data_IF_121434226203
#
_entry.id   IF_121434226203
#
_cell.length_a   1.000
_cell.length_b   1.000
_cell.length_c   1.000
_cell.angle_alpha   90.00
_cell.angle_beta   90.00
_cell.angle_gamma   90.00
#
_symmetry.space_group_name_H-M   'P 1'
#
loop_
_entity.id
_entity.type
_entity.pdbx_description
1 polymer ?
#
# COMPACT_ATOMS: atom_id res chain seq x y z
N UNK A 1 -43.43 -25.11 -7.17
CA UNK A 1 -43.71 -23.19 -7.70
C UNK A 1 -42.81 -22.86 -8.44
N UNK A 2 -42.92 -21.85 -9.63
CA UNK A 2 -41.73 -21.77 -10.72
C UNK A 2 -40.90 -20.72 -9.25
N UNK A 3 -39.57 -20.75 -9.96
CA UNK A 3 -38.05 -20.05 -8.92
C UNK A 3 -38.85 -18.88 -9.43
N UNK A 4 -39.56 -18.46 -10.38
CA UNK A 4 -39.73 -16.72 -10.45
C UNK A 4 -41.10 -16.43 -9.78
N UNK A 5 -42.43 -17.05 -9.26
CA UNK A 5 -42.95 -16.78 -8.10
C UNK A 5 -42.70 -16.76 -6.80
N UNK A 6 -41.23 -17.23 -6.42
CA UNK A 6 -41.07 -17.07 -4.90
C UNK A 6 -39.96 -15.89 -5.11
N UNK A 7 -39.22 -15.29 -5.61
CA UNK A 7 -38.56 -14.28 -6.26
C UNK A 7 -39.34 -13.39 -6.08
N UNK A 8 -40.09 -12.85 -6.90
CA UNK A 8 -41.44 -12.14 -6.65
C UNK A 8 -41.98 -11.93 -5.49
N UNK A 9 -42.53 -12.69 -4.68
CA UNK A 9 -43.22 -12.62 -3.22
C UNK A 9 -42.25 -12.41 -2.55
N UNK A 10 -40.90 -12.97 -2.48
CA UNK A 10 -39.61 -12.24 -1.60
C UNK A 10 -39.70 -10.36 -1.81
N UNK A 11 -39.40 -10.13 -3.02
CA UNK A 11 -39.18 -8.67 -3.76
C UNK A 11 -40.37 -7.90 -3.08
N UNK A 12 -41.73 -7.96 -3.81
CA UNK A 12 -42.83 -7.55 -2.82
C UNK A 12 -42.87 -7.59 -1.76
N UNK A 13 -42.33 -8.67 -0.28
CA UNK A 13 -42.17 -9.07 0.91
C UNK A 13 -41.16 -7.77 1.80
N UNK A 14 -40.40 -7.73 0.57
CA UNK A 14 -39.45 -6.97 1.25
C UNK A 14 -39.39 -5.31 0.87
N UNK A 15 -40.25 -5.07 -0.37
CA UNK A 15 -40.77 -4.15 -0.26
C UNK A 15 -41.41 -3.34 0.21
N UNK A 16 -42.49 -4.10 1.17
CA UNK A 16 -43.42 -4.29 2.32
C UNK A 16 -42.69 -3.72 3.42
N UNK A 17 -41.58 -4.54 3.88
CA UNK A 17 -41.31 -4.76 5.41
C UNK A 17 -40.41 -2.87 5.75
N UNK A 18 -39.75 -2.73 4.10
CA UNK A 18 -38.75 -1.27 4.23
C UNK A 18 -39.07 -0.63 3.28
N UNK A 19 -40.26 0.66 3.23
CA UNK A 19 -40.66 1.96 2.70
C UNK A 19 -39.01 2.20 2.14
N UNK A 20 -38.35 2.48 2.56
CA UNK A 20 -36.92 3.37 2.44
C UNK A 20 -36.45 2.55 0.97
N UNK A 21 -36.33 1.37 1.09
CA UNK A 21 -35.65 -0.02 0.11
C UNK A 21 -36.85 0.24 -1.29
N UNK A 22 -38.00 0.61 -1.44
CA UNK A 22 -39.45 0.39 -2.14
C UNK A 22 -38.71 0.19 -3.07
N UNK A 23 -38.18 1.72 -3.51
CA UNK A 23 -38.13 1.99 -5.16
C UNK A 23 -36.72 0.97 -5.70
N UNK A 24 -35.84 0.73 -4.87
CA UNK A 24 -34.78 0.03 -5.01
C UNK A 24 -35.00 -1.74 -5.27
N UNK A 25 -36.25 -2.20 -4.79
CA UNK A 25 -36.73 -3.01 -4.85
C UNK A 25 -37.48 -3.57 -5.94
N UNK A 26 -38.29 -2.13 -6.29
CA UNK A 26 -38.88 -2.41 -7.55
C UNK A 26 -38.23 -2.15 -8.26
N UNK A 27 -37.03 -1.87 -8.67
CA UNK A 27 -36.08 -1.56 -9.56
C UNK A 27 -35.37 -2.59 -10.27
N UNK A 28 -34.89 -3.40 -9.17
CA UNK A 28 -34.97 -5.24 -8.86
C UNK A 28 -35.24 -5.87 -9.95
N UNK A 29 -36.51 -5.49 -9.40
CA UNK A 29 -37.84 -6.69 -10.14
C UNK A 29 -38.26 -6.10 -11.31
N UNK A 30 -37.94 -4.85 -11.85
CA UNK A 30 -38.14 -4.62 -12.98
C UNK A 30 -36.74 -5.16 -14.29
N UNK A 31 -35.70 -5.02 -13.63
CA UNK A 31 -35.02 -5.62 -14.47
C UNK A 31 -34.81 -7.11 -14.84
N UNK A 32 -34.95 -7.64 -13.41
CA UNK A 32 -35.41 -9.55 -13.62
C UNK A 32 -36.12 -9.66 -14.44
N UNK A 33 -37.47 -8.92 -14.58
CA UNK A 33 -38.29 -9.40 -15.23
C UNK A 33 -38.22 -9.22 -16.60
N UNK A 34 -37.33 -8.33 -17.20
CA UNK A 34 -36.73 -7.89 -18.20
C UNK A 34 -35.67 -8.90 -18.93
N UNK A 35 -34.72 -9.58 -17.61
CA UNK A 35 -33.86 -10.32 -18.28
C UNK A 35 -32.80 -9.64 -18.24
N UNK A 36 -32.48 -8.28 -17.66
CA UNK A 36 -31.44 -7.29 -17.94
C UNK A 36 -30.19 -7.12 -16.92
N UNK A 37 -29.60 -9.07 -17.14
CA UNK A 37 -28.51 -9.01 -16.28
C UNK A 37 -27.69 -8.23 -15.70
N UNK A 38 -26.99 -7.41 -16.42
CA UNK A 38 -25.96 -6.66 -16.55
C UNK A 38 -26.40 -5.14 -15.54
N UNK A 39 -28.01 -4.73 -15.83
CA UNK A 39 -28.06 -3.67 -15.31
C UNK A 39 -28.60 -3.83 -13.92
N UNK A 40 -28.89 -5.04 -13.59
CA UNK A 40 -29.56 -5.62 -12.48
C UNK A 40 -28.18 -6.21 -11.50
N UNK A 41 -27.30 -6.41 -12.22
CA UNK A 41 -25.94 -6.75 -11.30
C UNK A 41 -25.43 -5.20 -10.93
N UNK A 42 -25.14 -4.26 -11.79
CA UNK A 42 -25.12 -2.87 -11.51
C UNK A 42 -25.64 -2.10 -10.18
N UNK A 43 -26.86 -1.91 -10.63
CA UNK A 43 -28.09 -2.24 -9.29
C UNK A 43 -27.80 -2.81 -7.88
N UNK A 44 -27.43 -3.90 -7.95
CA UNK A 44 -26.93 -5.03 -6.83
C UNK A 44 -25.95 -4.42 -5.92
N UNK A 45 -24.73 -3.97 -6.87
CA UNK A 45 -23.75 -3.44 -6.42
C UNK A 45 -24.05 -1.77 -5.65
N UNK A 46 -24.66 -1.49 -6.14
CA UNK A 46 -25.17 0.12 -5.49
C UNK A 46 -25.86 0.23 -4.34
N UNK A 47 -27.19 -0.88 -4.32
CA UNK A 47 -28.01 -1.58 -3.48
C UNK A 47 -27.06 -2.25 -2.14
N UNK A 48 -25.95 -2.67 -2.41
CA UNK A 48 -25.26 -3.29 -1.65
C UNK A 48 -24.32 -2.25 -0.97
N UNK A 49 -23.71 -1.22 -1.22
CA UNK A 49 -23.32 0.10 -0.90
C UNK A 49 -24.38 1.03 0.11
N UNK A 50 -25.46 1.20 -0.15
CA UNK A 50 -26.25 1.72 0.77
C UNK A 50 -26.36 0.95 2.50
N UNK A 51 -26.21 2.12 3.38
CA UNK A 51 -26.50 1.81 4.37
C UNK A 51 -27.58 1.17 5.13
N UNK A 52 -28.55 0.76 4.44
CA UNK A 52 -30.00 0.05 5.23
C UNK A 52 -29.57 -1.45 4.53
N UNK A 53 -28.86 -1.89 3.55
CA UNK A 53 -28.69 -3.20 3.27
C UNK A 53 -27.45 -3.59 4.18
N UNK A 54 -26.45 -2.72 5.03
CA UNK A 54 -25.39 -3.23 5.87
C UNK A 54 -26.05 -3.65 7.38
N UNK A 55 -27.16 -3.57 7.41
CA UNK A 55 -27.55 -3.77 8.18
C UNK A 55 -28.58 -4.80 8.98
N UNK A 56 -28.63 -5.72 9.73
CA UNK A 56 -29.19 -6.95 9.82
C UNK A 56 -28.76 -8.16 8.62
N UNK A 57 -29.95 -9.31 8.56
CA UNK A 57 -29.43 -10.55 7.56
C UNK A 57 -30.14 -10.22 6.39
N UNK A 58 -30.69 -9.00 5.83
CA UNK A 58 -31.07 -8.84 4.50
C UNK A 58 -30.28 -9.30 3.45
N UNK A 59 -28.94 -9.11 3.55
CA UNK A 59 -28.07 -9.00 2.08
C UNK A 59 -28.20 -10.70 2.43
N UNK A 60 -27.89 -11.59 3.24
CA UNK A 60 -28.03 -13.00 4.00
C UNK A 60 -28.91 -13.60 2.89
N UNK A 61 -30.11 -13.05 3.28
CA UNK A 61 -31.74 -13.27 2.55
C UNK A 61 -32.00 -12.98 1.24
N UNK A 62 -31.10 -11.92 0.56
CA UNK A 62 -31.70 -11.39 -0.79
C UNK A 62 -30.55 -12.46 -1.28
N UNK A 63 -29.26 -12.99 -0.69
CA UNK A 63 -28.37 -13.85 -1.65
C UNK A 63 -29.04 -15.47 -1.93
N UNK A 64 -29.86 -15.77 -0.69
CA UNK A 64 -30.18 -17.37 -0.93
C UNK A 64 -31.68 -17.19 -1.43
N UNK A 65 -32.48 -15.62 -1.43
CA UNK A 65 -33.97 -15.97 -2.19
C UNK A 65 -34.32 -15.61 -3.62
N UNK A 66 -32.82 -14.50 -3.63
CA UNK A 66 -32.76 -13.92 -5.16
C UNK A 66 -31.96 -14.25 -6.28
N UNK A 67 -30.24 -13.30 -5.55
CA UNK A 67 -29.20 -14.08 -6.33
C UNK A 67 -29.08 -15.30 -6.86
N UNK A 68 -29.09 -16.65 -6.12
CA UNK A 68 -29.02 -17.71 -6.64
C UNK A 68 -29.73 -18.33 -7.75
N UNK A 69 -30.76 -17.64 -7.76
CA UNK A 69 -31.63 -18.24 -9.54
C UNK A 69 -30.90 -17.60 -10.16
N UNK A 70 -30.29 -16.31 -10.43
CA UNK A 70 -29.53 -16.01 -12.12
C UNK A 70 -27.86 -16.00 -11.41
N UNK A 71 -27.49 -16.29 -10.58
CA UNK A 71 -25.71 -16.52 -10.15
C UNK A 71 -25.12 -17.05 -11.77
N UNK A 72 -25.49 -17.92 -12.21
CA UNK A 72 -25.04 -18.40 -13.43
C UNK A 72 -25.37 -17.43 -14.67
N UNK A 73 -25.43 -15.98 -14.71
CA UNK A 73 -25.92 -14.82 -15.39
C UNK A 73 -24.76 -13.85 -14.89
N UNK A 74 -24.45 -13.60 -13.91
CA UNK A 74 -23.30 -12.77 -13.55
C UNK A 74 -22.15 -12.92 -14.02
N UNK A 75 -21.25 -12.09 -13.89
CA UNK A 75 -19.78 -11.71 -14.37
C UNK A 75 -19.40 -12.84 -13.04
N UNK A 76 -18.31 -14.26 -12.93
CA UNK A 76 -17.81 -14.62 -11.56
C UNK A 76 -17.19 -13.67 -10.86
N UNK A 77 -16.71 -12.98 -11.31
CA UNK A 77 -15.97 -11.76 -10.57
C UNK A 77 -16.76 -10.91 -9.72
N UNK A 78 -17.84 -10.24 -10.18
CA UNK A 78 -19.02 -9.47 -9.97
C UNK A 78 -19.37 -10.11 -8.82
N UNK A 79 -19.81 -11.55 -8.76
CA UNK A 79 -20.72 -12.52 -8.02
C UNK A 79 -19.90 -12.81 -6.52
N UNK A 80 -18.19 -12.79 -7.36
CA UNK A 80 -17.12 -12.80 -6.02
C UNK A 80 -17.65 -11.11 -5.15
N UNK A 81 -17.19 -10.47 -5.64
CA UNK A 81 -18.06 -9.20 -4.87
C UNK A 81 -19.17 -9.02 -4.30
N UNK A 82 -19.95 -9.51 -4.67
CA UNK A 82 -21.35 -9.26 -3.70
C UNK A 82 -21.37 -10.65 -3.09
N UNK A 83 -20.74 -11.80 -2.97
CA UNK A 83 -20.14 -13.16 -2.10
C UNK A 83 -19.73 -12.42 -1.08
N UNK A 84 -18.84 -11.75 -0.91
CA UNK A 84 -17.71 -10.86 -0.12
C UNK A 84 -18.08 -10.06 0.82
N UNK A 85 -19.28 -9.25 0.21
CA UNK A 85 -20.10 -8.16 0.54
C UNK A 85 -20.99 -8.98 2.11
N UNK A 86 -21.75 -9.84 0.86
CA UNK A 86 -22.57 -11.29 2.06
C UNK A 86 -22.20 -11.69 3.36
N UNK A 87 -20.83 -12.09 3.52
CA UNK A 87 -19.76 -12.92 4.33
C UNK A 87 -19.96 -11.75 5.22
N UNK A 88 -19.52 -10.87 4.88
CA UNK A 88 -19.49 -9.70 6.28
C UNK A 88 -20.48 -9.87 6.86
N UNK A 89 -21.53 -9.65 6.85
CA UNK A 89 -23.03 -10.20 7.65
C UNK A 89 -22.93 -11.47 8.02
N UNK A 90 -22.36 -12.37 8.66
CA UNK A 90 -22.15 -13.16 8.88
C UNK A 90 -21.60 -12.74 10.09
N UNK A 91 -22.28 -13.32 11.34
CA UNK A 91 -22.18 -13.44 12.75
C UNK A 91 -20.79 -14.24 13.36
N UNK A 92 -21.38 -15.39 12.28
CA UNK A 92 -20.00 -17.02 12.95
C UNK A 92 -18.90 -16.06 11.73
N UNK A 93 -18.07 -16.51 11.88
CA UNK A 93 -16.85 -16.14 10.89
C UNK A 93 -17.16 -17.76 10.45
N UNK A 94 -16.80 -18.97 10.86
CA UNK A 94 -16.96 -19.98 10.70
C UNK A 94 -17.93 -20.67 9.48
N UNK A 95 -19.26 -19.89 9.71
CA UNK A 95 -20.52 -19.84 8.64
C UNK A 95 -20.33 -19.38 7.18
N UNK A 96 -19.46 -18.09 8.04
CA UNK A 96 -18.93 -17.01 6.37
C UNK A 96 -17.91 -17.95 6.00
N UNK A 97 -16.58 -18.40 6.21
CA UNK A 97 -15.96 -19.23 5.39
C UNK A 97 -16.42 -20.44 4.87
N UNK A 98 -17.34 -21.08 5.13
CA UNK A 98 -18.42 -21.92 4.45
C UNK A 98 -18.86 -21.60 3.73
N UNK A 99 -19.49 -20.53 3.76
CA UNK A 99 -20.24 -19.80 2.45
C UNK A 99 -19.86 -19.67 1.76
N UNK A 100 -18.37 -19.03 1.86
CA UNK A 100 -17.47 -18.32 0.22
C UNK A 100 -16.45 -19.48 0.37
N UNK A 101 -16.45 -20.72 0.79
CA UNK A 101 -15.41 -21.92 -0.21
C UNK A 101 -17.44 -22.68 -1.08
N UNK A 102 -17.95 -22.75 -0.87
CA UNK A 102 -19.38 -22.89 -1.07
C UNK A 102 -19.35 -21.89 -2.65
N UNK A 103 -19.25 -20.75 -2.47
CA UNK A 103 -19.47 -20.13 -3.64
C UNK A 103 -17.97 -20.31 -4.80
N UNK A 104 -16.98 -20.45 -3.78
CA UNK A 104 -15.79 -21.10 -4.79
C UNK A 104 -16.09 -22.02 -5.37
N UNK A 105 -16.21 -23.02 -4.92
CA UNK A 105 -16.51 -24.52 -5.77
C UNK A 105 -17.54 -24.19 -6.65
N UNK A 106 -18.89 -23.68 -6.85
CA UNK A 106 -19.74 -22.88 -7.94
C UNK A 106 -19.03 -22.68 -8.75
N UNK A 107 -18.04 -21.32 -8.78
CA UNK A 107 -17.90 -20.96 -9.80
C UNK A 107 -16.34 -21.92 -10.26
N UNK A 108 -15.65 -22.51 -9.52
CA UNK A 108 -14.75 -23.88 -10.34
C UNK A 108 -15.52 -24.67 -10.94
N UNK A 109 -16.23 -25.07 -10.63
CA UNK A 109 -17.33 -26.20 -11.14
C UNK A 109 -17.77 -25.14 -12.87
N UNK A 110 -18.11 -24.03 -12.90
CA UNK A 110 -18.49 -23.39 -14.47
C UNK A 110 -17.56 -24.02 -15.16
N UNK A 111 -16.46 -23.72 -15.07
CA UNK A 111 -15.35 -24.02 -15.86
C UNK A 111 -15.65 -23.05 -17.37
N UNK A 112 -15.76 -21.56 -16.78
CA UNK A 112 -16.14 -20.52 -17.57
C UNK A 112 -14.55 -20.17 -18.08
N UNK A 113 -14.47 -19.71 -19.02
CA UNK A 113 -12.53 -19.04 -19.51
C UNK A 113 -12.76 -17.45 -18.54
N UNK A 114 -11.71 -17.38 -17.14
CA UNK A 114 -11.48 -16.63 -16.51
C UNK A 114 -11.90 -16.50 -15.39
N UNK A 115 -12.17 -18.20 -14.83
CA UNK A 115 -12.98 -18.50 -13.34
C UNK A 115 -11.40 -18.72 -12.60
N UNK A 116 -10.19 -18.51 -12.79
CA UNK A 116 -9.26 -18.60 -12.04
C UNK A 116 -9.55 -17.14 -11.11
N UNK A 117 -9.54 -15.67 -11.40
CA UNK A 117 -9.75 -14.66 -10.75
C UNK A 117 -10.31 -14.39 -9.94
N UNK A 118 -11.73 -14.91 -9.85
CA UNK A 118 -13.23 -14.67 -8.98
C UNK A 118 -12.51 -15.89 -8.12
N UNK A 119 -12.01 -16.73 -7.77
CA UNK A 119 -11.27 -18.04 -7.07
C UNK A 119 -10.69 -17.60 -5.98
N UNK A 120 -9.36 -16.96 -6.89
CA UNK A 120 -8.72 -16.20 -6.02
C UNK A 120 -8.95 -15.13 -5.00
N UNK A 121 -9.43 -14.31 -5.78
CA UNK A 121 -10.34 -12.99 -4.96
C UNK A 121 -11.21 -13.60 -3.82
N UNK A 122 -11.98 -14.77 -3.94
CA UNK A 122 -12.54 -15.58 -2.71
C UNK A 122 -11.78 -16.22 -1.43
N UNK A 123 -10.77 -16.88 -2.23
CA UNK A 123 -9.65 -17.57 -1.26
C UNK A 123 -9.15 -16.59 -0.62
N UNK A 124 -8.88 -15.52 -1.33
CA UNK A 124 -8.25 -14.28 -0.30
C UNK A 124 -9.10 -13.58 1.01
N UNK A 125 -10.25 -13.48 0.21
CA UNK A 125 -10.93 -12.99 1.88
C UNK A 125 -11.29 -14.29 2.38
N UNK A 126 -11.13 -15.63 2.18
CA UNK A 126 -10.81 -16.91 3.19
C UNK A 126 -10.05 -16.50 3.77
N UNK A 127 -8.58 -16.37 3.50
CA UNK A 127 -7.34 -16.27 4.19
C UNK A 127 -7.57 -15.15 5.38
N UNK A 128 -8.12 -14.00 4.67
CA UNK A 128 -8.46 -12.69 5.84
C UNK A 128 -9.14 -13.07 6.96
N UNK A 129 -10.10 -14.00 6.88
CA UNK A 129 -10.83 -14.51 8.10
C UNK A 129 -10.12 -14.84 8.45
N UNK A 130 -9.21 -16.19 8.35
CA UNK A 130 -8.33 -16.67 8.85
C UNK A 130 -7.22 -16.27 10.04
N UNK A 131 -6.58 -15.03 9.10
CA UNK A 131 -6.04 -14.11 9.71
C UNK A 131 -6.22 -13.79 11.09
N UNK A 132 -8.22 -12.93 10.51
CA UNK A 132 -8.45 -12.59 12.01
C UNK A 132 -9.01 -13.44 13.42
N UNK A 133 -9.28 -14.78 13.01
CA UNK A 133 -9.06 -15.67 13.91
C UNK A 133 -7.61 -15.99 14.55
N UNK A 134 -6.45 -15.66 13.63
CA UNK A 134 -5.29 -16.63 14.47
C UNK A 134 -5.02 -17.84 13.63
N UNK A 135 -5.35 -18.45 12.65
CA UNK A 135 -5.08 -19.45 12.38
C UNK A 135 -3.82 -18.93 11.12
N UNK A 136 -2.79 -18.37 11.58
CA UNK A 136 -1.81 -18.01 10.74
C UNK A 136 -0.58 -19.13 10.04
N UNK A 137 -1.21 -20.42 10.01
CA UNK A 137 -0.36 -21.48 9.30
C UNK A 137 -1.48 -21.51 7.77
N UNK A 138 -3.20 -21.49 8.12
CA UNK A 138 -3.55 -21.69 7.07
C UNK A 138 -3.69 -20.41 6.16
N UNK A 139 -3.71 -19.23 6.91
CA UNK A 139 -3.15 -18.08 6.35
C UNK A 139 -2.29 -17.95 5.36
N UNK A 140 -0.96 -18.35 6.01
CA UNK A 140 -0.04 -18.70 5.07
C UNK A 140 0.31 -19.34 3.90
N UNK A 141 -0.33 -20.55 3.96
CA UNK A 141 -0.37 -21.51 2.92
C UNK A 141 -1.00 -20.86 1.69
N UNK A 142 -2.27 -20.28 1.86
CA UNK A 142 -3.49 -19.58 0.81
C UNK A 142 -2.57 -18.44 0.20
N UNK A 143 -1.55 -17.79 1.31
CA UNK A 143 -1.47 -16.84 0.99
C UNK A 143 -0.44 -16.82 -0.48
N UNK A 144 0.96 -17.91 -0.16
CA UNK A 144 1.87 -18.61 -0.91
C UNK A 144 1.10 -19.01 -2.46
N UNK A 145 -0.12 -19.99 -1.74
CA UNK A 145 -0.77 -20.68 -3.18
C UNK A 145 -1.16 -19.49 -4.15
N UNK A 146 -2.06 -18.37 -3.41
CA UNK A 146 -2.23 -17.05 -4.40
C UNK A 146 -1.14 -16.44 -4.87
N UNK A 147 0.04 -16.26 -4.12
CA UNK A 147 1.07 -15.62 -4.80
C UNK A 147 1.22 -16.28 -6.50
N UNK A 148 1.77 -17.72 -6.47
CA UNK A 148 1.68 -18.25 -7.55
C UNK A 148 0.36 -18.37 -8.59
N UNK A 149 -0.42 -18.18 -8.52
CA UNK A 149 -1.96 -18.05 -9.12
C UNK A 149 -2.12 -16.43 -9.40
N UNK A 150 -1.67 -15.73 -8.75
CA UNK A 150 -1.31 -14.15 -9.45
C UNK A 150 -0.63 -13.66 -10.36
N UNK A 151 0.69 -14.47 -10.02
CA UNK A 151 2.09 -14.76 -10.74
C UNK A 151 1.71 -14.86 -12.12
N UNK A 152 1.16 -16.09 -12.22
CA UNK A 152 0.58 -17.16 -13.55
C UNK A 152 -0.61 -16.22 -14.75
N UNK A 153 -1.09 -15.20 -13.74
CA UNK A 153 -2.03 -14.47 -15.08
C UNK A 153 -1.55 -13.45 -15.35
N UNK A 154 -1.80 -12.95 -16.50
CA UNK A 154 -1.35 -12.35 -17.30
C UNK A 154 -1.34 -10.85 -17.03
N UNK A 155 -2.96 -10.39 -16.76
CA UNK A 155 -3.16 -9.43 -16.90
C UNK A 155 -4.66 -9.38 -15.43
N UNK A 156 -3.82 -9.44 -14.29
CA UNK A 156 -5.43 -9.84 -13.38
C UNK A 156 -6.43 -8.62 -13.16
N UNK A 157 -7.47 -8.52 -12.57
CA UNK A 157 -7.81 -7.63 -12.27
C UNK A 157 -7.77 -6.66 -11.33
N UNK A 158 -7.74 -5.38 -11.58
CA UNK A 158 -7.14 -4.66 -10.48
C UNK A 158 -7.93 -5.00 -8.77
N UNK A 159 -8.62 -5.39 -8.73
CA UNK A 159 -9.75 -5.84 -7.40
C UNK A 159 -8.82 -6.86 -6.88
N UNK A 160 -8.59 -7.76 -7.60
CA UNK A 160 -7.80 -9.25 -7.26
C UNK A 160 -6.70 -9.33 -6.49
N UNK A 161 -6.20 -7.95 -7.33
CA UNK A 161 -4.51 -7.61 -6.85
C UNK A 161 -4.44 -6.70 -5.62
N UNK A 162 -5.28 -5.93 -5.50
CA UNK A 162 -5.69 -5.72 -4.14
C UNK A 162 -5.92 -6.16 -2.83
N UNK A 163 -7.07 -7.37 -3.23
CA UNK A 163 -7.55 -8.51 -2.52
C UNK A 163 -6.07 -9.15 -1.89
N UNK A 164 -5.30 -9.29 -3.15
CA UNK A 164 -4.15 -10.70 -2.61
C UNK A 164 -3.04 -9.46 -1.58
N UNK A 165 -3.10 -8.01 -2.20
CA UNK A 165 -1.63 -7.28 -1.21
C UNK A 165 -2.31 -7.20 -0.39
N UNK A 166 -3.72 -6.45 0.53
CA UNK A 166 -4.50 -6.50 1.38
C UNK A 166 -4.39 -7.31 2.86
N UNK A 167 -4.65 -8.75 2.03
CA UNK A 167 -4.64 -9.86 2.17
C UNK A 167 -3.37 -9.94 3.31
N UNK A 168 -2.16 -10.27 2.36
CA UNK A 168 -0.69 -9.99 2.51
C UNK A 168 -0.20 -9.16 3.71
N UNK A 169 -0.54 -7.97 3.64
CA UNK A 169 -0.64 -6.68 4.68
C UNK A 169 -1.11 -7.36 5.95
N UNK A 170 -2.35 -7.73 5.94
CA UNK A 170 -2.88 -7.87 7.47
C UNK A 170 -2.45 -9.08 8.17
N UNK A 171 -1.84 -9.79 6.62
CA UNK A 171 -0.81 -11.36 7.46
C UNK A 171 0.33 -10.70 8.22
N UNK A 172 1.13 -9.91 7.42
CA UNK A 172 2.31 -9.64 8.25
C UNK A 172 2.38 -8.12 8.82
N UNK A 173 0.95 -8.11 9.27
CA UNK A 173 0.49 -7.25 10.48
C UNK A 173 0.23 -8.15 11.77
N UNK A 174 -0.36 -9.30 11.66
CA UNK A 174 -0.56 -9.72 12.84
C UNK A 174 0.81 -10.56 13.03
N UNK A 175 1.64 -10.77 12.42
CA UNK A 175 3.22 -11.35 12.50
C UNK A 175 4.05 -10.57 13.42
N UNK A 176 3.58 -8.81 13.28
CA UNK A 176 4.69 -7.62 13.29
C UNK A 176 5.67 -8.06 12.80
N UNK A 177 5.81 -8.09 11.39
CA UNK A 177 6.81 -8.23 10.12
C UNK A 177 6.56 -6.54 9.42
N UNK A 178 6.91 -5.75 10.23
CA UNK A 178 7.04 -4.19 9.48
C UNK A 178 6.99 -4.07 8.32
N UNK A 179 8.36 -4.62 7.88
CA UNK A 179 8.66 -4.56 6.53
C UNK A 179 8.09 -5.08 5.32
N UNK A 180 7.47 -6.11 5.48
CA UNK A 180 6.27 -6.48 4.43
C UNK A 180 5.34 -6.45 4.76
N UNK A 181 5.07 -6.06 5.80
CA UNK A 181 3.59 -5.34 6.14
C UNK A 181 3.36 -3.80 5.12
N UNK A 182 4.72 -2.72 5.07
CA UNK A 182 4.76 -1.82 4.14
C UNK A 182 5.04 -2.12 3.02
N UNK A 183 5.62 -2.81 2.32
CA UNK A 183 5.23 -3.31 0.93
C UNK A 183 4.46 -3.52 0.42
N UNK A 184 4.16 -4.54 1.31
CA UNK A 184 2.26 -5.59 0.73
C UNK A 184 1.50 -3.91 0.89
N UNK A 185 1.20 -2.77 1.90
CA UNK A 185 0.63 -2.07 2.01
C UNK A 185 0.56 -1.13 1.06
N UNK A 186 1.84 -0.54 0.65
CA UNK A 186 1.95 0.30 -0.35
C UNK A 186 1.65 -0.31 -2.02
N UNK A 187 1.58 -1.76 -2.08
CA UNK A 187 1.35 -2.24 -3.59
C UNK A 187 -0.67 -2.23 -3.40
N UNK A 188 -0.74 -2.23 -2.10
CA UNK A 188 -2.53 -2.33 -2.33
C UNK A 188 -2.59 -0.55 -2.44
N UNK A 189 -2.03 0.00 -2.24
CA UNK A 189 -2.34 1.32 -2.43
C UNK A 189 -2.10 1.85 -3.62
N UNK A 190 -1.32 1.00 -4.60
CA UNK A 190 -0.97 1.06 -6.05
C UNK A 190 -2.19 0.57 -6.86
N UNK A 191 -3.48 -0.09 -6.27
CA UNK A 191 -4.58 -0.23 -7.37
C UNK A 191 -5.33 0.21 -6.28
N UNK A 192 -5.51 0.63 -5.36
CA UNK A 192 -6.90 1.38 -4.99
C UNK A 192 -6.16 2.65 -4.54
N UNK A 193 -7.26 3.46 -4.99
CA UNK A 193 -7.52 5.10 -4.91
C UNK A 193 -7.88 5.23 -3.21
N UNK A 194 -7.00 5.86 -2.84
CA UNK A 194 -6.91 6.07 -1.34
C UNK A 194 -8.52 7.40 -1.30
N UNK A 195 -9.06 7.91 -2.22
CA UNK A 195 -10.40 8.43 -2.30
C UNK A 195 -11.55 7.15 -1.84
N UNK A 196 -11.20 6.09 -2.66
CA UNK A 196 -12.37 4.93 -2.59
C UNK A 196 -12.74 4.53 -1.19
N UNK A 197 -11.61 4.47 -0.49
CA UNK A 197 -11.32 3.94 1.47
C UNK A 197 -12.68 4.96 1.93
N UNK A 198 -13.31 4.48 3.13
CA UNK A 198 -13.78 5.09 3.68
C UNK A 198 -12.20 5.72 5.12
N UNK A 199 -13.21 7.06 5.27
CA UNK A 199 -11.85 8.11 6.12
C UNK A 199 -11.22 7.25 7.24
N UNK A 200 -12.29 6.96 8.01
CA UNK A 200 -11.27 6.14 8.87
C UNK A 200 -10.44 5.10 9.03
N UNK A 201 -10.96 4.03 7.89
CA UNK A 201 -9.87 2.84 7.77
C UNK A 201 -8.99 3.57 6.41
N UNK A 202 -8.79 5.09 5.58
CA UNK A 202 -7.94 5.44 5.56
C UNK A 202 -6.85 6.19 6.43
N UNK A 203 -7.37 6.78 7.23
CA UNK A 203 -6.98 7.13 8.75
C UNK A 203 -6.01 6.21 9.08
N UNK A 204 -6.23 4.87 9.45
CA UNK A 204 -5.85 4.15 10.28
C UNK A 204 -4.83 3.24 9.44
N UNK A 205 -5.06 2.66 8.39
CA UNK A 205 -4.31 2.48 7.40
C UNK A 205 -3.11 3.57 7.01
N UNK A 206 -3.17 4.78 7.06
CA UNK A 206 -1.74 5.60 6.93
C UNK A 206 -0.91 5.43 8.57
N UNK A 207 -1.62 5.67 9.30
CA UNK A 207 -0.75 5.30 10.85
C UNK A 207 -0.13 4.37 10.60
N UNK A 208 -0.73 3.22 10.47
CA UNK A 208 0.24 2.17 10.21
C UNK A 208 1.05 2.00 9.70
N UNK A 209 0.81 2.25 8.34
CA UNK A 209 2.05 2.31 7.23
C UNK A 209 3.10 3.44 7.65
N UNK A 210 2.99 4.30 8.43
CA UNK A 210 3.86 5.32 9.00
C UNK A 210 4.49 5.02 9.95
N UNK A 211 4.16 4.10 11.37
CA UNK A 211 4.87 3.30 11.99
C UNK A 211 5.12 2.38 11.18
N UNK A 212 4.95 1.46 10.17
CA UNK A 212 5.90 0.49 9.85
C UNK A 212 6.84 1.12 8.84
N UNK A 213 6.91 1.95 8.98
CA UNK A 213 8.03 2.60 7.75
C UNK A 213 9.07 2.87 9.02
N UNK A 214 8.45 3.65 9.71
CA UNK A 214 9.79 3.34 11.02
C UNK A 214 10.06 2.44 11.56
N UNK A 215 9.62 1.75 11.90
CA UNK A 215 9.83 -0.01 12.40
C UNK A 215 10.54 -1.07 11.74
N UNK A 216 9.91 -0.96 10.57
CA UNK A 216 10.15 -1.83 9.49
C UNK A 216 12.09 -1.93 9.65
N UNK A 217 12.26 -3.11 9.12
CA UNK A 217 13.98 -3.34 8.74
C UNK A 217 14.12 -3.33 7.36
N UNK A 218 15.23 -2.48 6.94
CA UNK A 218 16.03 -1.90 5.57
C UNK A 218 14.97 -1.45 4.97
N UNK A 219 14.17 -0.36 5.47
CA UNK A 219 13.53 0.37 5.04
C UNK A 219 13.93 2.24 5.47
N UNK A 220 14.49 2.78 4.19
CA UNK A 220 15.65 3.80 4.41
C UNK A 220 14.73 4.58 3.81
N UNK A 221 14.08 4.95 2.62
CA UNK A 221 13.02 5.64 1.79
C UNK A 221 11.52 6.03 2.01
N UNK A 222 12.18 6.72 3.13
CA UNK A 222 10.75 7.57 3.34
C UNK A 222 9.74 8.33 2.81
N UNK A 223 10.70 9.17 1.38
CA UNK A 223 9.85 9.74 0.74
C UNK A 223 8.98 9.12 -0.06
N UNK A 224 8.91 7.80 -0.31
CA UNK A 224 7.93 7.45 -1.38
C UNK A 224 6.65 7.34 -0.68
N UNK A 225 6.37 7.45 0.58
CA UNK A 225 5.31 7.34 1.69
C UNK A 225 5.31 8.79 2.14
N UNK A 226 5.66 9.62 2.03
CA UNK A 226 5.59 11.24 2.35
C UNK A 226 4.73 11.57 1.03
N UNK A 227 5.24 11.37 -0.10
CA UNK A 227 4.66 11.69 -1.42
C UNK A 227 3.57 11.13 -1.65
N UNK A 228 2.89 10.07 -0.83
CA UNK A 228 1.66 9.38 -1.67
C UNK A 228 0.46 10.16 -0.58
N UNK A 229 -0.68 10.50 -1.34
CA UNK A 229 -1.81 10.83 -1.08
C UNK A 229 -2.21 10.75 0.10
N UNK A 230 -2.38 9.62 0.55
CA UNK A 230 -3.16 9.04 1.50
C UNK A 230 -2.20 9.45 3.53
N UNK A 231 -0.66 9.89 3.34
CA UNK A 231 -0.38 10.64 3.97
C UNK A 231 -0.91 11.66 4.61
N UNK A 232 -1.38 12.71 3.78
CA UNK A 232 -2.28 13.96 4.02
C UNK A 232 -3.55 13.87 4.99
N UNK A 233 -3.89 13.00 5.08
CA UNK A 233 -5.23 12.26 6.08
C UNK A 233 -4.82 12.37 7.08
N UNK A 234 -3.33 12.32 7.63
CA UNK A 234 -2.87 12.50 8.98
C UNK A 234 -2.80 13.90 9.33
N UNK A 235 -2.75 15.00 8.10
CA UNK A 235 -2.73 16.49 8.71
C UNK A 235 -4.02 16.40 9.28
N UNK A 236 -3.79 17.09 10.69
CA UNK A 236 -4.91 17.47 11.68
C UNK A 236 -5.59 16.48 12.55
N UNK A 237 -5.08 15.52 12.53
CA UNK A 237 -5.18 13.99 12.98
C UNK A 237 -4.25 14.35 14.57
N UNK A 238 -4.82 13.50 15.76
CA UNK A 238 -3.90 12.80 16.52
C UNK A 238 -2.76 11.93 16.31
N UNK A 239 -2.45 11.84 14.98
CA UNK A 239 -1.25 11.55 14.27
C UNK A 239 -0.45 12.49 13.53
N UNK A 240 -1.00 13.11 13.13
CA UNK A 240 0.04 14.87 12.95
C UNK A 240 1.39 14.66 12.99
N UNK A 241 2.06 13.86 14.33
CA UNK A 241 2.93 13.86 15.24
C UNK A 241 4.00 13.03 14.02
N UNK A 242 3.28 11.95 13.51
CA UNK A 242 4.48 10.74 12.46
C UNK A 242 4.69 11.57 11.83
N UNK A 243 3.96 12.58 11.08
CA UNK A 243 4.50 13.38 9.82
C UNK A 243 5.40 13.95 10.06
N UNK A 244 5.69 14.83 11.36
CA UNK A 244 7.12 15.43 11.64
C UNK A 244 8.14 14.41 12.09
N UNK A 245 8.17 13.27 11.99
CA UNK A 245 8.92 12.37 12.80
C UNK A 245 9.15 11.70 11.10
N UNK A 246 8.53 11.48 10.54
CA UNK A 246 8.82 10.78 8.87
C UNK A 246 9.64 11.66 8.05
N UNK A 247 9.40 13.08 8.09
CA UNK A 247 10.21 14.00 7.42
C UNK A 247 11.60 14.02 8.08
N UNK A 248 11.31 14.06 9.79
CA UNK A 248 13.31 14.10 10.32
C UNK A 248 13.75 13.30 9.77
N UNK A 249 13.26 11.88 9.66
CA UNK A 249 14.16 10.86 9.16
C UNK A 249 14.53 10.75 7.11
N UNK A 250 13.04 11.17 6.70
CA UNK A 250 13.46 11.62 5.33
C UNK A 250 15.06 12.48 4.89
N UNK A 251 14.94 13.56 6.03
CA UNK A 251 15.79 14.67 5.98
C UNK A 251 17.23 14.59 6.70
N UNK A 252 17.15 13.21 7.20
CA UNK A 252 18.14 12.50 8.35
C UNK A 252 18.61 13.87 9.30
N UNK A 253 17.88 14.63 10.01
CA UNK A 253 18.25 15.59 11.25
C UNK A 253 18.42 15.07 12.10
N UNK A 254 19.26 14.63 13.01
CA UNK A 254 19.18 14.09 14.42
C UNK A 254 18.72 15.00 15.48
N UNK A 255 18.95 16.69 15.31
CA UNK A 255 18.72 17.95 15.71
C UNK A 255 17.09 17.99 16.09
N UNK A 256 16.80 17.63 14.68
CA UNK A 256 14.99 17.82 14.78
C UNK A 256 14.85 16.56 15.28
N UNK A 257 14.93 15.39 15.23
CA UNK A 257 13.93 14.40 16.06
C UNK A 257 14.46 14.40 17.43
N UNK A 258 15.68 14.84 17.98
CA UNK A 258 15.62 14.93 19.52
C UNK A 258 14.51 16.20 19.88
N UNK A 259 14.25 16.75 19.41
CA UNK A 259 13.13 18.01 19.61
C UNK A 259 11.91 17.27 19.53
N UNK A 260 11.99 16.69 18.43
CA UNK A 260 10.61 16.44 18.11
C UNK A 260 10.27 15.05 19.26
N UNK A 261 10.89 14.06 19.45
CA UNK A 261 11.16 13.32 21.04
C UNK A 261 10.35 14.20 22.10
N UNK A 262 10.89 15.07 22.28
CA UNK A 262 10.76 15.76 23.87
C UNK A 262 9.02 16.50 23.60
N UNK A 263 9.00 17.21 22.72
CA UNK A 263 7.65 17.83 21.91
C UNK A 263 6.37 16.46 22.27
N UNK A 264 6.70 15.67 21.64
CA UNK A 264 5.67 14.11 21.62
C UNK A 264 6.24 13.37 22.23
N UNK A 265 6.55 13.57 23.12
CA UNK A 265 7.00 12.26 24.88
C UNK A 265 5.89 11.31 24.83
N UNK A 266 4.41 12.24 24.87
CA UNK A 266 3.17 11.67 25.35
C UNK A 266 3.11 10.98 24.41
N UNK A 267 2.95 11.41 23.18
CA UNK A 267 2.24 10.66 22.21
C UNK A 267 3.41 9.33 21.78
N UNK A 268 4.71 9.17 21.82
CA UNK A 268 5.50 8.53 21.71
C UNK A 268 5.42 7.61 23.03
N UNK A 269 5.24 7.55 23.91
CA UNK A 269 5.08 6.77 25.17
C UNK A 269 3.86 5.94 24.88
N UNK A 270 2.93 6.65 24.71
CA UNK A 270 1.57 5.44 23.83
C UNK A 270 1.45 4.65 23.08
N UNK A 271 2.51 4.53 22.17
CA UNK A 271 2.87 3.42 20.75
C UNK A 271 3.79 2.67 21.87
N UNK A 272 4.16 1.41 22.51
CA UNK A 272 4.52 0.19 22.92
C UNK A 272 5.74 -0.44 21.89
N UNK A 273 4.92 0.03 20.53
CA UNK A 273 5.94 -0.70 19.72
C UNK A 273 7.34 -0.30 19.36
N UNK A 274 7.06 1.44 19.21
CA UNK A 274 8.00 2.54 19.42
C UNK A 274 9.03 2.64 20.39
N UNK A 275 8.50 2.46 21.76
CA UNK A 275 9.23 2.31 22.75
C UNK A 275 9.97 1.40 22.96
N UNK A 276 9.99 0.08 22.19
CA UNK A 276 10.72 -1.16 22.69
C UNK A 276 11.57 -1.41 21.26
N UNK A 277 11.48 -0.51 20.32
CA UNK A 277 12.13 -0.08 19.53
C UNK A 277 12.97 1.15 19.09
N UNK A 278 13.70 2.03 20.35
CA UNK A 278 13.53 3.68 20.18
C UNK A 278 15.50 3.21 19.94
N UNK A 279 16.19 2.21 21.07
CA UNK A 279 17.24 2.34 20.09
C UNK A 279 17.55 2.24 17.73
N UNK A 280 16.85 0.95 17.63
CA UNK A 280 16.56 0.79 16.27
C UNK A 280 16.29 1.82 15.90
N UNK A 281 15.87 3.10 16.41
CA UNK A 281 15.33 4.29 15.76
C UNK A 281 16.00 5.40 15.15
N UNK A 282 17.01 5.16 16.63
CA UNK A 282 18.22 6.23 16.61
C UNK A 282 18.82 5.66 15.76
N UNK A 283 19.68 4.18 15.67
CA UNK A 283 20.36 3.60 14.60
C UNK A 283 19.77 4.11 13.06
N UNK A 284 18.61 4.12 13.21
CA UNK A 284 17.84 4.18 11.42
C UNK A 284 18.44 5.72 11.46
N UNK A 285 17.96 6.94 12.18
CA UNK A 285 18.18 7.99 11.64
C UNK A 285 19.45 8.75 11.57
N UNK A 286 20.13 7.89 12.52
CA UNK A 286 21.74 8.13 12.43
C UNK A 286 22.05 7.51 10.76
N UNK A 287 21.45 5.91 10.27
CA UNK A 287 22.22 5.88 9.10
C UNK A 287 21.03 7.10 8.02
N UNK A 288 20.15 7.36 7.82
CA UNK A 288 19.45 8.51 6.88
C UNK A 288 20.32 9.83 6.86
N UNK A 289 20.69 10.09 8.22
CA UNK A 289 21.82 11.44 8.24
C UNK A 289 23.07 11.25 7.53
N UNK A 290 24.01 10.09 7.45
CA UNK A 290 24.84 9.71 7.03
C UNK A 290 24.81 9.87 5.13
N UNK A 291 23.63 8.97 5.09
CA UNK A 291 22.77 8.89 3.36
C UNK A 291 22.93 10.06 2.94
N UNK A 292 22.04 11.39 3.79
CA UNK A 292 21.98 12.58 3.08
C UNK A 292 23.27 13.23 2.96
N UNK A 293 24.52 13.20 4.05
CA UNK A 293 25.69 14.20 3.81
C UNK A 293 26.40 13.21 2.20
N UNK A 294 26.37 11.68 2.40
CA UNK A 294 26.72 11.44 1.03
C UNK A 294 25.97 11.99 -0.26
N UNK A 295 24.24 12.01 -0.07
CA UNK A 295 23.38 12.71 -1.19
C UNK A 295 24.10 14.14 -1.43
N UNK A 296 24.23 15.19 -0.73
CA UNK A 296 24.10 16.32 -1.07
C UNK A 296 25.75 16.47 -1.86
N UNK A 297 26.90 15.94 -1.62
CA UNK A 297 27.76 15.31 -2.36
C UNK A 297 28.12 15.23 -4.11
N UNK A 298 28.70 16.13 -4.81
CA UNK A 298 28.78 15.83 -6.32
C UNK A 298 29.42 14.49 -6.48
N UNK A 299 28.79 13.77 -7.61
CA UNK A 299 29.45 12.20 -7.50
C UNK A 299 31.24 12.33 -7.63
N UNK A 300 31.60 13.26 -7.75
CA UNK A 300 33.11 13.28 -8.38
C UNK A 300 33.84 13.32 -6.78
N UNK A 301 33.01 13.75 -6.05
CA UNK A 301 34.05 14.31 -4.99
C UNK A 301 32.78 13.52 -3.91
N UNK A 302 33.24 12.36 -3.66
CA UNK A 302 32.69 11.29 -2.73
C UNK A 302 33.37 10.50 -1.78
N UNK A 303 34.85 11.63 -1.44
CA UNK A 303 35.48 11.50 -0.46
C UNK A 303 35.56 12.13 0.98
N UNK A 304 35.05 11.64 2.18
CA UNK A 304 34.79 12.69 3.17
C UNK A 304 35.48 11.78 4.53
N UNK A 305 35.83 12.96 4.84
CA UNK A 305 36.25 12.82 6.01
C UNK A 305 35.55 11.96 7.47
N UNK A 306 36.01 11.05 8.08
CA UNK A 306 35.53 10.58 9.25
C UNK A 306 34.69 11.52 10.33
N UNK A 307 35.91 12.32 10.83
CA UNK A 307 35.47 13.69 11.59
C UNK A 307 34.36 14.31 11.21
N UNK A 308 34.27 14.63 9.62
CA UNK A 308 33.19 15.49 9.52
C UNK A 308 31.40 14.50 9.31
N UNK A 309 31.64 12.96 9.22
CA UNK A 309 30.40 12.04 9.57
C UNK A 309 30.22 12.25 10.98
N UNK A 310 31.74 12.36 11.80
CA UNK A 310 31.32 12.02 13.15
C UNK A 310 30.88 13.71 14.10
N UNK A 311 31.09 14.66 13.92
CA UNK A 311 29.67 15.75 13.90
C UNK A 311 28.81 15.77 13.96
N UNK A 312 28.50 15.00 12.25
CA UNK A 312 27.07 15.34 12.30
C UNK A 312 25.99 14.45 12.74
N UNK A 313 26.65 13.41 12.73
CA UNK A 313 26.36 12.27 13.29
C UNK A 313 25.86 11.92 14.69
N UNK A 314 26.76 13.11 15.57
CA UNK A 314 27.27 12.56 17.16
C UNK A 314 28.10 11.65 17.19
N UNK A 315 28.72 10.90 17.04
CA UNK A 315 29.38 9.88 17.41
C UNK A 315 30.31 10.29 17.20
N UNK A 316 30.78 9.26 18.10
CA UNK A 316 32.57 9.09 18.23
C UNK A 316 33.17 8.21 16.76
N UNK A 317 34.40 8.68 16.31
CA UNK A 317 34.93 8.45 15.22
C UNK A 317 35.05 6.72 14.82
N UNK A 318 35.47 5.63 15.75
CA UNK A 318 34.90 4.23 15.96
C UNK A 318 33.70 4.26 15.64
N UNK A 319 32.62 5.06 16.24
CA UNK A 319 31.21 4.44 16.39
C UNK A 319 30.94 4.64 14.93
N UNK A 320 31.56 5.81 13.98
CA UNK A 320 31.02 6.07 12.49
C UNK A 320 31.30 5.00 11.38
N UNK A 321 32.58 4.37 11.72
CA UNK A 321 33.27 3.42 11.39
C UNK A 321 32.33 2.16 11.32
N UNK A 322 31.49 1.85 12.68
CA UNK A 322 30.86 0.99 12.86
C UNK A 322 29.54 0.91 12.05
N UNK A 323 28.98 2.68 11.59
CA UNK A 323 27.87 3.11 11.24
C UNK A 323 28.20 2.64 9.58
N UNK A 324 29.23 3.17 8.78
CA UNK A 324 29.64 2.63 8.21
C UNK A 324 29.89 1.08 7.54
N UNK A 325 30.53 0.29 8.17
CA UNK A 325 30.47 -1.24 8.14
C UNK A 325 28.37 -1.23 8.13
N UNK A 326 27.38 -0.99 8.76
CA UNK A 326 26.27 -1.27 8.75
C UNK A 326 25.53 -1.19 7.57
N UNK A 327 25.71 0.86 6.84
CA UNK A 327 25.49 1.00 6.05
C UNK A 327 25.74 0.23 4.38
N UNK A 328 27.10 -0.40 4.45
CA UNK A 328 27.67 -0.75 3.77
C UNK A 328 27.43 -2.15 3.50
N UNK A 329 27.10 -3.18 4.89
CA UNK A 329 26.31 -4.81 4.81
C UNK A 329 24.59 -4.34 4.34
N UNK A 330 24.41 -3.46 4.39
CA UNK A 330 22.61 -3.44 3.95
C UNK A 330 22.56 -3.11 2.76
N UNK A 331 23.30 -3.01 1.90
CA UNK A 331 24.14 -2.41 0.54
C UNK A 331 23.25 -0.93 0.25
N UNK A 332 23.17 0.01 1.59
CA UNK A 332 22.72 1.43 1.25
C UNK A 332 24.04 2.35 0.57
N UNK A 333 24.66 1.79 1.10
CA UNK A 333 26.53 2.30 0.03
C UNK A 333 26.93 1.54 -0.27
N UNK A 334 28.03 1.90 -1.56
CA UNK A 334 29.25 1.19 -1.78
C UNK A 334 30.38 1.92 -1.80
N UNK A 335 31.43 1.49 -1.16
CA UNK A 335 32.53 2.50 -1.19
C UNK A 335 33.50 1.71 -0.34
N UNK A 336 34.69 1.97 0.05
CA UNK A 336 35.71 2.08 0.86
C UNK A 336 36.12 2.86 2.02
N UNK A 337 36.85 2.45 3.04
CA UNK A 337 36.88 2.95 4.08
C UNK A 337 38.44 3.18 4.47
N UNK A 338 38.83 4.05 4.00
CA UNK A 338 40.43 3.99 4.50
C UNK A 338 40.97 5.09 5.94
N UNK A 339 40.81 3.98 6.68
CA UNK A 339 41.12 4.11 8.13
C UNK A 339 42.81 5.02 8.41
N UNK A 340 43.68 4.93 7.65
CA UNK A 340 44.65 5.41 8.04
C UNK A 340 44.81 6.76 7.27
N UNK A 341 44.05 7.14 6.39
CA UNK A 341 43.86 8.46 6.41
C UNK A 341 43.02 9.37 6.56
N UNK A 342 42.10 8.18 7.29
CA UNK A 342 40.82 8.49 8.39
C UNK A 342 39.30 9.33 7.28
N UNK A 343 39.18 8.90 6.24
CA UNK A 343 38.67 8.86 5.01
C UNK A 343 37.07 7.52 4.36
N UNK A 344 36.43 8.04 4.23
CA UNK A 344 35.30 7.15 3.12
C UNK A 344 35.29 7.60 1.51
N UNK A 345 35.62 6.86 0.91
CA UNK A 345 35.29 7.00 -0.53
C UNK A 345 33.95 6.25 -0.84
N UNK A 346 32.95 6.90 -1.41
CA UNK A 346 31.55 6.51 -1.72
C UNK A 346 31.61 6.13 -2.97
N UNK A 347 31.56 5.20 -3.51
CA UNK A 347 31.44 4.77 -4.81
C UNK A 347 29.94 5.22 -5.71
N UNK A 348 29.25 4.18 -4.65
CA UNK A 348 27.40 4.35 -4.91
C UNK A 348 26.57 4.62 -3.84
N UNK A 349 25.29 5.19 -4.08
CA UNK A 349 24.36 5.71 -2.87
C UNK A 349 23.37 5.26 -3.45
N UNK A 350 22.37 4.06 -2.65
CA UNK A 350 21.09 3.45 -2.70
C UNK A 350 20.15 4.33 -3.72
N UNK A 351 19.45 4.52 -4.87
CA UNK A 351 18.63 5.31 -4.91
C UNK A 351 17.45 6.20 -4.04
N UNK A 352 17.18 7.22 -4.40
CA UNK A 352 16.02 7.66 -3.59
C UNK A 352 14.69 8.38 -4.22
N UNK A 353 13.87 8.42 -3.59
CA UNK A 353 12.34 8.83 -4.26
C UNK A 353 12.53 10.39 -4.56
N UNK A 354 12.81 11.24 -5.53
CA UNK A 354 12.83 12.93 -5.13
C UNK A 354 11.78 13.26 -4.76
N UNK A 355 12.07 14.50 -3.79
CA UNK A 355 10.48 15.04 -3.67
C UNK A 355 10.47 16.43 -5.03
N UNK A 356 9.62 16.77 -4.60
CA UNK A 356 9.05 17.87 -6.01
C UNK A 356 10.12 19.25 -5.67
N UNK A 357 10.48 19.51 -4.44
CA UNK A 357 11.49 20.38 -4.71
C UNK A 357 12.49 20.10 -5.54
N UNK A 358 13.34 19.00 -4.94
CA UNK A 358 14.44 18.05 -6.02
C UNK A 358 14.94 17.88 -6.93
N UNK A 359 13.40 17.64 -7.51
CA UNK A 359 12.96 17.61 -9.27
C UNK A 359 13.48 19.21 -9.86
N UNK A 360 13.00 20.04 -8.91
CA UNK A 360 12.96 20.98 -9.06
C UNK A 360 14.54 21.73 -9.48
N UNK A 361 15.02 21.49 -8.26
CA UNK A 361 16.44 21.51 -8.40
C UNK A 361 17.45 20.74 -9.40
N UNK A 362 17.29 19.56 -9.73
CA UNK A 362 17.52 18.64 -10.61
C UNK A 362 17.24 19.53 -12.22
N UNK A 363 16.17 19.80 -12.25
CA UNK A 363 15.57 20.90 -13.53
C UNK A 363 16.60 22.14 -13.81
N UNK A 364 16.78 22.69 -12.51
CA UNK A 364 17.18 24.09 -12.79
C UNK A 364 19.22 23.77 -13.50
N UNK A 365 19.48 22.46 -12.97
CA UNK A 365 21.11 22.38 -12.53
C UNK A 365 20.92 21.36 -14.21
N UNK A 366 19.97 20.92 -14.71
CA UNK A 366 20.38 20.76 -16.40
C UNK A 366 20.00 21.43 -17.06
N UNK A 367 18.97 22.62 -16.70
CA UNK A 367 19.08 24.11 -17.53
C UNK A 367 20.38 24.28 -17.57
N UNK A 368 21.33 24.36 -16.59
CA UNK A 368 22.47 25.19 -16.82
C UNK A 368 23.64 24.55 -17.78
N UNK A 369 23.28 23.07 -17.52
CA UNK A 369 24.28 22.50 -18.38
C UNK A 369 23.79 22.35 -19.77
N UNK A 370 22.68 22.57 -20.28
CA UNK A 370 22.08 22.44 -21.37
C UNK A 370 23.07 24.05 -21.98
N UNK A 371 22.65 25.14 -20.89
CA UNK A 371 23.50 26.69 -21.42
C UNK A 371 24.91 26.15 -21.60
N UNK A 372 25.40 25.72 -21.03
CA UNK A 372 27.38 25.88 -21.15
C UNK A 372 27.35 25.04 -22.21
N UNK A 373 26.47 24.06 -22.62
CA UNK A 373 26.83 23.09 -23.74
C UNK A 373 26.40 24.03 -25.51
N UNK A 374 25.67 24.64 -24.84
CA UNK A 374 25.37 25.57 -26.15
C UNK A 374 26.47 26.82 -26.38
N UNK A 375 26.77 27.11 -24.78
CA UNK A 375 27.68 28.39 -25.57
C UNK A 375 29.17 27.75 -25.83
N UNK A 376 29.75 26.37 -25.49
CA UNK A 376 30.55 25.66 -25.66
C UNK A 376 30.99 25.77 -27.03
N UNK A 377 29.00 24.68 -27.62
CA UNK A 377 28.91 24.28 -28.86
C UNK A 377 29.06 26.18 -30.07
N UNK A 378 28.55 27.00 -29.49
CA UNK A 378 28.58 28.33 -30.04
C UNK A 378 29.97 28.97 -29.85
N UNK A 379 31.22 28.72 -29.09
CA UNK A 379 32.42 29.11 -29.24
C UNK A 379 33.20 28.28 -30.18
N UNK A 380 32.95 26.92 -30.15
CA UNK A 380 33.48 25.91 -31.34
C UNK A 380 33.50 26.45 -32.60
N UNK A 381 31.59 27.00 -33.08
CA UNK A 381 31.50 27.27 -34.21
C UNK A 381 32.07 28.17 -35.17
N UNK A 382 32.33 29.66 -33.66
CA UNK A 382 33.33 31.01 -33.99
C UNK A 382 34.54 30.36 -34.28
N UNK A 383 35.62 29.47 -33.59
CA UNK A 383 36.61 28.85 -33.95
C UNK A 383 36.75 27.74 -35.31
N UNK A 384 36.21 27.04 -35.20
CA UNK A 384 36.11 26.40 -36.71
C UNK A 384 34.86 26.42 -37.35
N UNK A 385 34.65 27.51 -38.33
CA UNK A 385 33.41 27.31 -39.56
C UNK A 385 33.20 26.44 -39.75
N UNK A 386 34.45 25.72 -40.78
CA UNK A 386 34.08 24.60 -40.85
C UNK A 386 33.29 23.39 -40.57
N UNK A 387 32.95 23.71 -39.35
CA UNK A 387 32.06 22.53 -38.62
C UNK A 387 30.87 22.73 -39.38
N UNK A 388 30.26 23.96 -38.95
CA UNK A 388 29.28 24.17 -39.08
C UNK A 388 28.49 24.03 -40.20
N UNK A 389 29.28 23.89 -41.63
CA UNK A 389 28.47 23.18 -42.96
C UNK A 389 28.37 21.57 -42.67
N UNK A 390 28.87 20.59 -41.37
CA UNK A 390 29.27 19.15 -41.96
C UNK A 390 27.90 18.66 -41.17
N UNK A 391 27.25 19.84 -40.39
CA UNK A 391 25.85 19.14 -39.48
C UNK A 391 24.64 19.72 -40.44
#
# INVERSE_FOLDING_TARGET
>A
MSSYAQVDAFLNGQASKQPELAEVFAELRSFYERKLWHELTMKLEEAVALPAFQQGDLLIQLYHNFLVDFEHRISPLKLGHLAVAVSSRYTDRAAAVAFMEQVVEKIAEQRQHGHEEPVLYLRMHVALLHVHEGRSAQAREMVRDGKGALDAMASPDPSVSAAYYYVCSQYHKAKQEFAEFYRHGMLYLAFVSSESLPEATRRDLAADLALAALLGEDLYNFAELIAHPIVKTLENTEFAWLLEILAAFNDGDLHAYDALCEKHAAALNAQPALVANERRLREKITITCLLQIVFKLPADHREIALEDIALKTKLSVDGVEYLLMKALSVRLIEGVVDQVAGVVNVTWIQPRVLLKPQISELSDRLEGWIEKVKDVGTSLQEEIPELATMA
#
